data_IF_301018536375
#
_entry.id   IF_301018536375
#
_cell.length_a   1.000
_cell.length_b   1.000
_cell.length_c   1.000
_cell.angle_alpha   90.00
_cell.angle_beta   90.00
_cell.angle_gamma   90.00
#
_symmetry.space_group_name_H-M   'P 1'
#
loop_
_entity.id
_entity.type
_entity.pdbx_description
1 polymer ?
#
# COMPACT_ATOMS: atom_id res chain seq x y z
N UNK A 1 1.43 -34.22 35.20
CA UNK A 1 0.96 -33.54 35.08
C UNK A 1 0.53 -31.68 34.90
N UNK A 2 1.90 -31.03 35.62
CA UNK A 2 2.07 -29.55 35.65
C UNK A 2 2.76 -29.01 33.80
N UNK A 3 2.96 -29.76 32.94
CA UNK A 3 3.13 -29.33 31.62
C UNK A 3 2.09 -28.97 30.83
N UNK A 4 1.08 -29.52 31.18
CA UNK A 4 -0.60 -29.15 30.27
C UNK A 4 -1.06 -27.73 30.85
N UNK A 5 -0.87 -27.48 31.78
CA UNK A 5 -1.18 -25.95 32.95
C UNK A 5 -1.10 -25.01 32.33
N UNK A 6 1.05 -25.26 32.23
CA UNK A 6 1.65 -24.21 31.89
C UNK A 6 1.79 -23.55 30.21
N UNK A 7 1.03 -24.48 29.28
CA UNK A 7 1.05 -24.24 28.14
C UNK A 7 -0.55 -23.37 27.79
N UNK A 8 -1.26 -23.88 28.34
CA UNK A 8 -2.83 -23.58 28.05
C UNK A 8 -2.56 -21.86 28.69
N UNK A 9 -1.77 -21.05 29.73
CA UNK A 9 -1.43 -19.81 29.64
C UNK A 9 -0.51 -18.55 28.70
N UNK A 10 0.65 -20.06 28.13
CA UNK A 10 1.36 -19.06 27.45
C UNK A 10 0.84 -19.03 26.35
N UNK A 11 0.01 -20.23 25.11
CA UNK A 11 -0.10 -19.79 23.97
C UNK A 11 -1.33 -18.65 23.69
N UNK A 12 -2.45 -18.58 24.33
CA UNK A 12 -2.85 -16.97 24.43
C UNK A 12 -1.83 -15.71 24.25
N UNK A 13 -0.64 -15.70 25.10
CA UNK A 13 -0.10 -14.72 25.06
C UNK A 13 0.70 -14.18 23.43
N UNK A 14 0.99 -15.47 22.97
CA UNK A 14 2.06 -15.73 21.90
C UNK A 14 1.32 -15.06 20.71
N UNK A 15 -0.07 -16.04 20.57
CA UNK A 15 -0.67 -15.32 19.66
C UNK A 15 -1.13 -13.88 19.68
N UNK A 16 -1.38 -13.36 20.65
CA UNK A 16 -1.28 -11.91 20.85
C UNK A 16 0.04 -11.14 20.17
N UNK A 17 1.03 -11.63 20.64
CA UNK A 17 2.64 -10.75 20.40
C UNK A 17 2.38 -10.92 19.00
N UNK A 18 2.48 -11.74 18.09
CA UNK A 18 2.52 -11.91 16.75
C UNK A 18 1.46 -11.11 16.06
N UNK A 19 0.13 -11.44 16.18
CA UNK A 19 -0.73 -10.36 15.92
C UNK A 19 -0.16 -8.35 15.84
N UNK A 20 0.12 -8.31 16.86
CA UNK A 20 1.09 -7.00 17.60
C UNK A 20 1.89 -6.65 16.13
N UNK A 21 3.09 -7.68 16.29
CA UNK A 21 3.96 -7.84 15.25
C UNK A 21 3.95 -7.59 13.76
N UNK A 22 2.48 -8.27 13.35
CA UNK A 22 1.97 -7.75 11.54
C UNK A 22 1.52 -6.26 12.19
N UNK A 23 0.96 -6.12 12.80
CA UNK A 23 0.31 -4.54 12.38
C UNK A 23 1.38 -3.37 12.70
N UNK A 24 2.34 -3.66 13.56
CA UNK A 24 4.12 -3.21 13.38
C UNK A 24 4.05 -3.02 12.31
N UNK A 25 4.49 -4.15 11.93
CA UNK A 25 4.78 -4.34 9.96
C UNK A 25 3.99 -3.74 9.05
N UNK A 26 3.27 -3.83 8.86
CA UNK A 26 2.19 -3.19 8.00
C UNK A 26 1.81 -1.68 8.10
N UNK A 27 2.14 -1.16 9.58
CA UNK A 27 2.27 0.39 9.86
C UNK A 27 3.32 1.12 9.28
N UNK A 28 4.47 0.04 9.42
CA UNK A 28 5.99 0.65 8.93
C UNK A 28 5.90 0.41 7.39
N UNK A 29 5.18 -0.69 6.83
CA UNK A 29 5.21 -0.24 5.27
C UNK A 29 4.18 0.74 4.63
N UNK A 30 3.18 1.14 5.31
CA UNK A 30 2.28 2.08 5.06
C UNK A 30 2.98 3.41 5.29
N UNK A 31 3.96 3.75 6.25
CA UNK A 31 4.82 4.83 6.96
C UNK A 31 5.73 5.26 5.06
N UNK A 32 6.61 4.36 5.15
CA UNK A 32 7.73 4.13 3.63
C UNK A 32 6.60 4.59 2.83
N UNK A 33 5.34 4.22 2.11
CA UNK A 33 4.64 3.96 0.88
C UNK A 33 4.40 5.72 1.34
N UNK A 34 4.14 6.14 2.25
CA UNK A 34 3.69 7.38 2.36
C UNK A 34 4.38 8.29 2.41
N UNK A 35 6.05 8.43 2.82
CA UNK A 35 7.08 9.09 2.30
C UNK A 35 7.38 9.20 1.34
N UNK A 36 7.29 7.57 0.34
CA UNK A 36 7.81 8.04 -0.80
C UNK A 36 6.89 8.64 -1.70
N UNK A 37 5.07 8.26 -1.69
CA UNK A 37 4.41 9.95 -1.99
C UNK A 37 4.77 10.95 -1.95
N UNK A 38 5.02 11.36 -0.38
CA UNK A 38 5.20 12.82 -0.30
C UNK A 38 6.80 13.34 -0.75
N UNK A 39 7.68 12.66 -1.20
CA UNK A 39 8.97 12.61 -1.71
C UNK A 39 8.58 12.90 -3.12
N UNK A 40 8.05 12.02 -3.65
CA UNK A 40 7.28 12.24 -5.26
C UNK A 40 7.04 14.11 -5.43
N UNK A 41 5.78 13.94 -4.91
CA UNK A 41 4.98 15.59 -4.94
C UNK A 41 6.35 16.69 -4.27
N UNK A 42 6.98 16.55 -3.58
CA UNK A 42 7.86 16.90 -3.30
C UNK A 42 9.09 17.76 -4.81
N UNK A 43 9.42 17.00 -4.75
CA UNK A 43 10.35 17.07 -6.11
C UNK A 43 9.26 17.37 -7.54
N UNK A 44 7.82 17.14 -7.47
CA UNK A 44 7.26 17.58 -8.85
C UNK A 44 7.09 19.02 -8.52
N UNK A 45 7.07 19.35 -7.43
CA UNK A 45 6.67 20.92 -6.62
C UNK A 45 8.25 21.54 -7.14
N UNK A 46 9.09 21.19 -6.39
CA UNK A 46 10.24 21.65 -6.72
C UNK A 46 10.67 21.66 -8.61
N UNK A 47 10.35 20.99 -9.04
CA UNK A 47 10.53 21.36 -10.64
C UNK A 47 9.77 22.10 -11.18
N UNK A 48 8.70 22.94 -10.44
CA UNK A 48 7.79 23.51 -10.90
C UNK A 48 6.48 23.28 -12.11
N UNK A 49 6.18 22.05 -11.86
CA UNK A 49 4.87 21.37 -12.20
C UNK A 49 3.97 22.07 -11.40
N UNK A 50 3.19 22.31 -12.50
CA UNK A 50 1.38 22.42 -12.15
C UNK A 50 0.52 21.85 -12.98
N UNK A 51 0.85 20.56 -13.63
CA UNK A 51 -0.07 19.71 -14.77
C UNK A 51 1.06 17.75 -14.25
N UNK A 52 0.26 17.69 -14.44
CA UNK A 52 0.24 15.94 -14.56
C UNK A 52 1.76 15.67 -15.30
N UNK A 53 2.63 14.67 -14.79
CA UNK A 53 3.89 14.73 -15.31
C UNK A 53 4.17 13.29 -15.53
N UNK A 54 4.60 12.96 -16.85
CA UNK A 54 4.65 11.15 -17.03
C UNK A 54 6.15 10.88 -16.65
N UNK A 55 6.42 10.06 -16.58
CA UNK A 55 8.38 9.79 -16.24
C UNK A 55 9.02 10.76 -15.31
N UNK A 56 8.36 11.29 -14.53
CA UNK A 56 9.41 12.52 -13.35
C UNK A 56 10.37 12.02 -13.19
N UNK A 57 11.40 13.15 -13.58
CA UNK A 57 13.28 12.93 -13.73
C UNK A 57 13.24 13.33 -12.02
N UNK A 58 14.32 12.46 -12.10
CA UNK A 58 14.97 12.55 -11.14
C UNK A 58 14.62 12.05 -9.34
N UNK A 59 13.43 10.86 -9.88
CA UNK A 59 13.20 10.19 -8.77
C UNK A 59 13.42 8.68 -9.32
N UNK A 60 13.68 7.18 -8.12
CA UNK A 60 13.80 6.21 -8.90
C UNK A 60 14.83 6.45 -9.95
N UNK A 61 14.43 5.21 -10.85
CA UNK A 61 14.58 5.40 -12.15
C UNK A 61 13.91 6.24 -13.45
N UNK A 62 13.33 7.44 -13.01
CA UNK A 62 12.62 7.81 -13.35
C UNK A 62 11.19 7.92 -14.55
N UNK A 63 10.94 7.06 -13.99
CA UNK A 63 9.40 6.15 -14.73
C UNK A 63 8.12 6.69 -13.40
N UNK A 64 8.21 7.26 -12.70
CA UNK A 64 7.00 7.63 -11.97
C UNK A 64 6.35 8.83 -12.66
N UNK A 65 5.14 8.49 -12.88
CA UNK A 65 3.95 9.23 -13.47
C UNK A 65 2.80 10.06 -12.21
N UNK A 66 3.38 11.15 -12.23
CA UNK A 66 2.27 12.12 -11.19
C UNK A 66 0.87 12.36 -11.60
N UNK A 67 -0.20 12.62 -10.34
CA UNK A 67 -1.20 13.61 -11.59
C UNK A 67 -1.07 14.84 -11.73
N UNK A 68 -2.13 16.12 -11.67
CA UNK A 68 -2.00 17.56 -11.49
C UNK A 68 -1.07 17.72 -10.32
N UNK A 69 -2.07 17.63 -9.45
CA UNK A 69 -1.15 18.29 -8.08
C UNK A 69 0.30 17.28 -7.43
N UNK A 70 0.83 16.32 -8.22
CA UNK A 70 2.16 15.50 -8.07
C UNK A 70 1.85 14.41 -7.06
N UNK A 71 1.22 13.58 -6.92
CA UNK A 71 1.04 12.46 -6.36
C UNK A 71 0.86 11.25 -6.94
N UNK A 72 2.23 10.31 -6.83
CA UNK A 72 2.51 9.07 -7.80
C UNK A 72 1.43 8.17 -8.03
N UNK A 73 0.54 7.78 -9.59
CA UNK A 73 -0.10 7.63 -9.96
C UNK A 73 0.09 5.91 -10.91
N UNK A 74 1.65 5.80 -10.64
CA UNK A 74 1.95 4.46 -11.51
C UNK A 74 3.20 4.93 -12.27
N UNK A 75 4.17 4.00 -13.05
CA UNK A 75 5.07 3.76 -14.07
C UNK A 75 4.95 3.61 -15.05
N UNK A 76 4.00 3.47 -15.57
CA UNK A 76 3.46 3.50 -17.22
C UNK A 76 1.89 3.66 -17.78
N UNK A 77 1.75 4.43 -17.14
CA UNK A 77 0.17 5.42 -17.37
C UNK A 77 -0.30 5.76 -18.82
N UNK A 78 0.98 6.25 -19.42
CA UNK A 78 1.09 6.47 -20.95
C UNK A 78 0.10 7.62 -21.95
N UNK A 79 -1.30 7.47 -20.77
CA UNK A 79 -1.96 8.59 -21.38
C UNK A 79 -2.76 10.07 -20.42
N UNK A 80 -3.46 10.67 -21.10
CA UNK A 80 -4.25 12.11 -20.54
C UNK A 80 -5.08 11.76 -19.32
N UNK A 81 -5.06 11.09 -18.94
CA UNK A 81 -5.84 10.98 -17.43
C UNK A 81 -4.87 10.44 -15.86
N UNK A 82 -5.33 11.01 -14.87
CA UNK A 82 -5.12 10.88 -13.91
C UNK A 82 -5.30 9.58 -13.21
N UNK A 83 -5.76 8.33 -13.33
CA UNK A 83 -6.45 6.99 -12.72
C UNK A 83 -5.33 6.67 -12.71
N UNK A 84 -5.04 6.15 -11.57
CA UNK A 84 -3.81 5.51 -10.85
C UNK A 84 -3.58 3.79 -11.95
N UNK A 85 -2.48 4.09 -12.81
CA UNK A 85 -1.62 3.28 -14.14
C UNK A 85 -2.93 2.72 -15.00
N UNK A 86 -2.82 1.53 -15.69
CA UNK A 86 -3.42 0.73 -16.45
C UNK A 86 -3.66 -0.56 -16.10
N UNK A 87 -5.52 -0.49 -16.14
CA UNK A 87 -5.58 -1.69 -15.57
C UNK A 87 -5.52 -1.65 -14.38
N UNK A 88 -6.08 -2.96 -13.39
CA UNK A 88 -5.71 -3.61 -12.20
C UNK A 88 -4.47 -3.69 -11.39
N UNK A 89 -3.29 -4.12 -12.74
CA UNK A 89 -2.18 -3.91 -11.94
C UNK A 89 -1.43 -2.16 -12.00
N UNK A 90 -2.06 -1.73 -11.93
CA UNK A 90 -2.21 0.34 -11.61
C UNK A 90 -1.51 0.58 -10.38
N UNK A 91 -1.75 -0.20 -9.08
CA UNK A 91 -1.62 0.03 -8.14
C UNK A 91 0.33 -0.92 -7.66
N UNK A 92 0.35 -2.19 -8.54
CA UNK A 92 1.54 -2.28 -8.54
C UNK A 92 2.69 -1.22 -8.71
N UNK A 93 2.19 -0.79 -9.51
CA UNK A 93 3.26 0.39 -10.44
C UNK A 93 3.42 1.41 -9.44
N UNK A 94 2.73 1.47 -8.74
CA UNK A 94 2.59 2.81 -7.30
C UNK A 94 3.46 2.18 -6.59
N UNK A 95 3.24 1.14 -5.91
CA UNK A 95 3.93 0.79 -5.10
C UNK A 95 5.54 0.46 -5.42
N UNK A 96 6.19 -0.31 -6.29
CA UNK A 96 7.27 -1.03 -6.42
C UNK A 96 7.92 0.37 -7.03
N UNK A 97 7.19 1.10 -7.73
CA UNK A 97 7.93 2.89 -8.40
C UNK A 97 8.63 3.78 -6.93
N UNK A 98 7.79 3.89 -5.87
CA UNK A 98 7.88 5.03 -4.48
C UNK A 98 8.49 4.71 -3.54
N UNK A 99 9.05 3.26 -3.44
CA UNK A 99 9.36 2.72 -2.32
C UNK A 99 10.25 1.82 -2.98
N UNK A 100 11.78 1.87 -2.14
CA UNK A 100 12.82 1.22 -2.29
C UNK A 100 12.66 -0.44 -1.37
N UNK A 101 12.94 -1.48 -2.00
CA UNK A 101 12.83 -2.87 -1.51
C UNK A 101 11.01 -3.27 -0.64
N UNK A 102 10.28 -2.47 -1.41
CA UNK A 102 9.48 -2.86 -1.44
C UNK A 102 7.94 -4.56 -1.37
N UNK A 103 8.14 -5.15 -0.06
CA UNK A 103 7.21 -5.77 -0.12
C UNK A 103 6.56 -6.21 -1.45
N UNK A 104 6.56 -7.83 -1.27
CA UNK A 104 6.34 -8.60 -2.89
C UNK A 104 4.61 -7.72 -2.91
N UNK A 105 4.10 -7.76 -4.05
CA UNK A 105 2.75 -7.32 -4.56
C UNK A 105 2.42 -7.82 -5.37
N UNK A 106 0.87 -8.48 -5.65
CA UNK A 106 0.61 -8.76 -7.33
C UNK A 106 -1.09 -8.09 -6.98
N UNK A 107 -1.54 -7.99 -7.96
CA UNK A 107 -3.06 -7.77 -8.07
C UNK A 107 -3.56 -9.37 -8.21
N UNK A 108 -3.29 -10.08 -8.68
CA UNK A 108 -3.91 -11.54 -9.33
C UNK A 108 -3.00 -12.24 -8.57
N UNK A 109 -2.06 -12.55 -8.46
CA UNK A 109 -1.53 -13.37 -7.41
C UNK A 109 -1.01 -13.98 -6.54
N UNK A 110 -1.05 -15.60 -5.84
CA UNK A 110 -1.63 -15.96 -4.80
C UNK A 110 -0.33 -15.87 -3.94
N UNK A 111 0.97 -15.85 -4.39
CA UNK A 111 2.12 -16.08 -3.88
C UNK A 111 2.73 -14.48 -3.07
N UNK A 112 1.87 -13.59 -3.20
CA UNK A 112 2.74 -12.65 -2.80
C UNK A 112 2.41 -11.97 -1.55
N UNK A 113 2.97 -11.20 -1.02
CA UNK A 113 2.97 -10.64 1.10
C UNK A 113 1.44 -9.52 0.92
N UNK A 114 1.80 -8.76 0.06
CA UNK A 114 0.48 -7.78 -0.42
C UNK A 114 -0.31 -8.01 -1.52
N UNK A 115 -1.78 -8.09 -1.36
CA UNK A 115 -2.50 -7.96 -2.86
C UNK A 115 -3.00 -6.87 -2.84
N UNK A 116 -3.21 -6.27 -4.19
CA UNK A 116 -3.01 -4.62 -3.92
C UNK A 116 -4.70 -4.51 -5.55
N UNK A 117 -5.86 -3.94 -4.95
CA UNK A 117 -6.73 -3.55 -5.74
C UNK A 117 -6.77 -1.97 -6.50
N UNK A 118 -7.06 -1.94 -7.47
CA UNK A 118 -7.33 -0.67 -7.45
C UNK A 118 -9.44 0.02 -7.66
N UNK A 119 -9.34 0.81 -7.08
CA UNK A 119 -10.98 0.81 -6.82
C UNK A 119 -11.08 2.71 -7.14
N UNK A 120 -12.27 2.87 -6.64
CA UNK A 120 -13.33 3.93 -6.40
C UNK A 120 -12.43 5.34 -7.66
N UNK A 121 -13.57 4.60 -8.65
CA UNK A 121 -12.99 5.80 -9.80
C UNK A 121 -11.85 5.45 -10.34
N UNK A 122 -10.82 4.61 -9.90
CA UNK A 122 -9.31 4.18 -10.28
C UNK A 122 -8.39 5.30 -9.56
N UNK A 123 -8.72 5.61 -8.65
CA UNK A 123 -7.93 6.82 -8.01
C UNK A 123 -7.51 6.11 -6.38
N UNK A 124 -8.13 5.31 -6.08
CA UNK A 124 -7.19 4.54 -4.41
C UNK A 124 -6.84 3.55 -4.91
N UNK A 125 -5.90 3.33 -4.28
CA UNK A 125 -5.34 1.72 -4.43
C UNK A 125 -5.73 1.12 -2.72
N UNK A 126 -5.96 0.13 -2.29
CA UNK A 126 -6.13 -0.87 -1.21
C UNK A 126 -4.69 -2.00 -1.58
N UNK A 127 -4.23 -2.21 -0.76
CA UNK A 127 -2.99 -3.57 -0.19
C UNK A 127 -3.20 -4.20 1.01
N UNK A 128 -3.69 -5.18 0.67
CA UNK A 128 -4.69 -6.35 1.78
C UNK A 128 -3.27 -7.14 2.03
N UNK A 129 -3.02 -7.29 3.44
CA UNK A 129 -1.64 -8.04 3.84
C UNK A 129 -2.15 -9.34 4.03
N UNK A 130 -1.49 -10.04 3.36
CA UNK A 130 -1.71 -12.03 3.31
C UNK A 130 -1.23 -12.36 4.29
N UNK A 131 -0.45 -12.19 5.00
CA UNK A 131 -0.27 -12.66 6.15
C UNK A 131 -1.40 -13.07 7.04
N UNK A 132 -1.96 -12.25 7.80
CA UNK A 132 -3.72 -12.21 8.21
C UNK A 132 -4.66 -12.73 7.62
N UNK A 133 -4.58 -13.06 6.20
CA UNK A 133 -5.56 -13.81 5.39
C UNK A 133 -6.47 -12.86 4.42
N UNK A 134 -5.73 -13.07 3.42
CA UNK A 134 -6.73 -12.69 2.45
C UNK A 134 -7.54 -13.07 1.51
N UNK A 135 -8.78 -13.09 1.46
CA UNK A 135 -10.14 -13.77 1.19
C UNK A 135 -10.37 -13.26 -0.20
N UNK A 136 -9.68 -12.51 -0.55
CA UNK A 136 -10.27 -12.33 -2.23
C UNK A 136 -11.07 -11.26 -2.47
N UNK A 137 -11.27 -10.69 -1.09
CA UNK A 137 -12.12 -9.43 -0.78
C UNK A 137 -11.24 -8.38 0.10
N UNK A 138 -11.01 -6.83 -0.93
CA UNK A 138 -10.38 -6.03 -0.16
C UNK A 138 -11.15 -5.26 1.22
N UNK A 139 -12.38 -5.49 0.85
CA UNK A 139 -13.51 -4.77 2.16
C UNK A 139 -13.13 -5.48 3.58
N UNK A 140 -13.28 -7.20 3.30
CA UNK A 140 -12.85 -7.97 4.35
C UNK A 140 -11.60 -8.46 4.89
N UNK A 141 -10.52 -7.57 4.50
CA UNK A 141 -9.12 -7.89 4.54
C UNK A 141 -9.04 -7.46 6.36
N UNK A 142 -8.00 -8.61 6.76
CA UNK A 142 -7.79 -7.96 8.13
C UNK A 142 -6.71 -6.86 8.43
N UNK A 143 -5.81 -6.79 7.77
CA UNK A 143 -4.84 -5.70 8.03
C UNK A 143 -4.72 -5.27 5.96
N UNK A 144 -5.25 -3.83 5.55
CA UNK A 144 -5.02 -3.61 4.82
C UNK A 144 -4.54 -1.56 4.67
N UNK A 145 -3.43 -1.50 3.83
CA UNK A 145 -3.08 -0.30 3.41
C UNK A 145 -3.35 0.67 1.79
N UNK A 146 -4.03 1.24 2.43
CA UNK A 146 -4.85 2.36 1.63
C UNK A 146 -3.85 3.93 1.08
N UNK A 147 -3.98 3.72 -0.45
CA UNK A 147 -3.80 5.29 -0.97
C UNK A 147 -4.31 5.39 -1.67
N UNK A 148 -4.68 7.06 -1.19
CA UNK A 148 -5.66 8.06 -2.55
C UNK A 148 -5.07 8.82 -3.00
N UNK A 149 -4.81 9.03 -4.26
CA UNK A 149 -4.00 9.45 -5.31
C UNK A 149 -4.50 11.16 -5.20
N UNK A 150 -5.40 11.26 -4.83
CA UNK A 150 -6.45 12.55 -5.03
C UNK A 150 -6.07 13.50 -3.99
N UNK A 151 -5.08 13.24 -2.68
CA UNK A 151 -4.95 13.82 -1.43
C UNK A 151 -3.37 13.50 -0.79
N UNK A 152 -2.74 12.28 -1.45
CA UNK A 152 -1.59 11.37 -1.30
C UNK A 152 -2.22 10.85 0.22
N UNK A 153 -3.34 10.28 1.10
CA UNK A 153 -3.20 10.21 2.11
C UNK A 153 -2.63 8.59 2.33
N UNK A 154 -2.33 7.86 2.80
CA UNK A 154 -1.92 6.54 2.79
C UNK A 154 -2.58 6.18 4.21
N UNK A 155 -3.48 5.20 4.79
CA UNK A 155 -4.11 5.04 6.16
C UNK A 155 -3.70 2.98 5.99
N UNK A 156 -3.71 2.64 7.80
CA UNK A 156 -3.86 1.71 7.82
C UNK A 156 -5.18 1.01 8.10
N UNK A 157 -6.20 0.21 7.59
CA UNK A 157 -7.38 0.20 7.73
C UNK A 157 -7.95 -1.58 7.62
N UNK A 158 -8.90 -1.60 7.98
CA UNK A 158 -9.44 -3.17 8.10
C UNK A 158 -10.50 -4.09 8.76
N UNK A 159 -10.40 -5.51 9.29
CA UNK A 159 -11.69 -5.68 9.64
C UNK A 159 -11.19 -6.44 11.32
N UNK A 160 -9.58 -6.14 11.29
CA UNK A 160 -9.27 -5.81 12.71
C UNK A 160 -9.90 -5.23 13.76
N UNK A 161 -10.34 -5.21 15.28
CA UNK A 161 -10.72 -4.57 16.44
C UNK A 161 -10.30 -3.49 16.69
N UNK A 162 -8.68 -3.36 16.47
CA UNK A 162 -8.23 -2.34 17.23
C UNK A 162 -7.54 -1.22 15.78
N UNK A 163 -8.29 -1.51 14.23
CA UNK A 163 -7.98 -0.48 13.90
C UNK A 163 -9.00 -0.11 13.40
N UNK A 164 -9.43 0.94 12.59
CA UNK A 164 -10.57 1.69 11.58
C UNK A 164 -10.71 0.58 10.54
N UNK A 165 -12.21 0.48 10.40
CA UNK A 165 -12.78 0.26 9.05
C UNK A 165 -12.38 0.47 7.78
N UNK A 166 -12.00 0.18 7.01
CA UNK A 166 -11.59 0.77 5.55
C UNK A 166 -12.76 1.52 5.20
#
# INVERSE_FOLDING_TARGET
MIIGVLAAFVLPRFANVSDQAELVQVQGVAGALRSGALTVKTLFNSQGHSVRVQNLSGYGDGTIDTNNIGYPIGTTKGNGNENIGVGNAGCVGVWNGIMIDAPSVAHNNNNQQYRSYRHTSNKICSFVYRGSGDNGNRNTGLLVIKYDSRDGSVAVCGQRADIPAC
#
